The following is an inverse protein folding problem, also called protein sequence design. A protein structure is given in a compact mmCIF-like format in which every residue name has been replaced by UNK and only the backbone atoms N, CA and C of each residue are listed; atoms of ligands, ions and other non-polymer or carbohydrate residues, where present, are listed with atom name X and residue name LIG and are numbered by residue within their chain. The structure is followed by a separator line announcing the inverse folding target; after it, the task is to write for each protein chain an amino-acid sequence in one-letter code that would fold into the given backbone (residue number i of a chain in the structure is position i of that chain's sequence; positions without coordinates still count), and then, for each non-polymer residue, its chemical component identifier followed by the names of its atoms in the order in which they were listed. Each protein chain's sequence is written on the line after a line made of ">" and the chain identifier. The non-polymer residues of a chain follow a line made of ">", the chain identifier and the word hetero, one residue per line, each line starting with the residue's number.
data_IF_632243709485
#
_entry.id   IF_632243709485
#
_cell.length_a   1.000
_cell.length_b   1.000
_cell.length_c   1.000
_cell.angle_alpha   90.00
_cell.angle_beta   90.00
_cell.angle_gamma   90.00
#
_symmetry.space_group_name_H-M   'P 1'
#
loop_
_entity.id
_entity.type
_entity.pdbx_description
1 polymer ?
#
# COMPACT_ATOMS: atom_id res chain seq x y z
N UNK A 1 3.67 5.39 33.34
CA UNK A 1 2.33 5.45 33.57
C UNK A 1 1.67 4.98 31.97
N UNK A 2 1.64 3.63 32.35
CA UNK A 2 1.67 2.83 30.95
C UNK A 2 0.33 2.83 30.22
N UNK A 3 -0.28 3.61 29.22
CA UNK A 3 -1.51 3.88 28.96
C UNK A 3 -2.26 2.24 27.77
N UNK A 4 -3.08 1.78 28.33
CA UNK A 4 -3.52 0.22 27.88
C UNK A 4 -3.42 0.59 26.06
N UNK A 5 -2.91 -0.18 25.36
CA UNK A 5 -3.24 -0.42 23.81
C UNK A 5 -4.60 -0.72 23.67
N UNK A 6 -5.51 -0.19 23.31
CA UNK A 6 -6.51 -0.67 22.87
C UNK A 6 -6.90 -2.07 21.72
N UNK A 7 -6.90 -3.42 22.14
CA UNK A 7 -6.64 -4.48 21.04
C UNK A 7 -7.77 -4.65 20.52
N UNK A 8 -7.93 -3.72 18.98
CA UNK A 8 -8.93 -3.71 18.42
C UNK A 8 -8.68 -4.79 16.83
N UNK A 9 -9.85 -5.45 16.88
CA UNK A 9 -10.16 -6.65 16.19
C UNK A 9 -10.49 -5.45 15.00
N UNK A 10 -9.98 -6.15 13.85
CA UNK A 10 -10.40 -6.10 12.04
C UNK A 10 -11.28 -5.29 11.98
N UNK A 11 -10.40 -4.03 11.14
CA UNK A 11 -11.30 -3.13 10.40
C UNK A 11 -11.74 -3.18 9.00
N UNK A 12 -11.28 -4.19 8.27
CA UNK A 12 -12.19 -5.26 7.10
C UNK A 12 -13.19 -5.35 7.33
N UNK A 13 -13.98 -5.70 5.71
CA UNK A 13 -15.31 -6.24 5.96
C UNK A 13 -14.89 -7.68 6.32
N UNK A 14 -15.22 -8.49 6.73
CA UNK A 14 -15.81 -9.71 7.73
C UNK A 14 -15.10 -10.56 7.04
N UNK A 15 -14.52 -10.37 5.86
CA UNK A 15 -13.77 -11.77 5.75
C UNK A 15 -11.78 -11.76 5.58
N UNK A 16 -11.98 -10.98 6.88
CA UNK A 16 -10.27 -10.56 6.14
C UNK A 16 -9.57 -10.91 7.37
N UNK A 17 -10.18 -11.78 8.19
CA UNK A 17 -9.61 -12.61 9.60
C UNK A 17 -8.63 -13.78 8.79
N UNK A 18 -7.66 -13.33 9.24
CA UNK A 18 -6.20 -14.98 8.95
C UNK A 18 -5.26 -13.72 8.06
N UNK A 19 -5.30 -12.63 7.31
CA UNK A 19 -4.37 -12.71 6.81
C UNK A 19 -2.48 -11.48 7.09
N UNK A 20 -3.06 -11.50 8.63
CA UNK A 20 -1.74 -11.00 9.46
C UNK A 20 -1.81 -9.19 9.12
N UNK A 21 -2.45 -8.92 8.73
CA UNK A 21 -3.41 -7.20 8.65
C UNK A 21 -3.33 -6.29 9.85
N UNK A 22 -2.95 -6.80 11.28
CA UNK A 22 -3.07 -6.43 12.36
C UNK A 22 -2.09 -5.12 12.75
N UNK A 23 -2.80 -4.13 13.59
CA UNK A 23 -1.76 -3.45 13.70
C UNK A 23 -2.09 -1.72 12.78
N UNK A 24 -1.30 -1.28 12.52
CA UNK A 24 -0.96 -0.51 11.39
C UNK A 24 -0.80 -0.85 9.77
N UNK A 25 -1.60 -0.92 9.30
CA UNK A 25 -1.52 -1.39 7.92
C UNK A 25 -1.47 -0.43 6.98
N UNK A 26 -0.89 -0.06 5.84
CA UNK A 26 -0.62 0.78 4.91
C UNK A 26 -1.63 1.07 4.12
N UNK A 27 -3.03 0.18 4.09
CA UNK A 27 -4.15 0.14 3.71
C UNK A 27 -4.81 1.21 4.38
N UNK A 28 -5.24 1.04 5.52
CA UNK A 28 -6.01 2.22 6.49
C UNK A 28 -5.32 3.06 6.58
N UNK A 29 -3.83 2.75 6.93
CA UNK A 29 -2.72 4.20 6.75
C UNK A 29 -3.51 5.75 5.54
N UNK A 30 -2.98 5.01 4.39
CA UNK A 30 -3.03 5.63 3.75
C UNK A 30 -4.67 6.22 2.74
N UNK A 31 -5.87 5.26 2.94
CA UNK A 31 -6.90 5.60 3.19
C UNK A 31 -7.46 6.84 4.18
N UNK A 32 -7.03 6.31 6.00
CA UNK A 32 -7.12 7.45 6.11
C UNK A 32 -6.43 9.11 6.08
N UNK A 33 -5.13 9.10 5.68
CA UNK A 33 -4.86 10.17 5.22
C UNK A 33 -5.15 11.00 4.07
N UNK A 34 -6.32 10.07 2.87
CA UNK A 34 -6.54 10.84 2.49
C UNK A 34 -7.96 11.04 2.96
N UNK A 35 -8.90 11.01 3.55
CA UNK A 35 -9.60 10.97 3.84
C UNK A 35 -9.94 12.25 5.04
N UNK A 36 -8.58 12.57 5.40
CA UNK A 36 -8.49 13.69 6.63
C UNK A 36 -8.20 14.92 5.47
N UNK A 37 -7.72 14.73 4.31
CA UNK A 37 -7.08 15.64 3.57
C UNK A 37 -8.53 16.32 2.65
N UNK A 38 -9.93 14.68 2.76
CA UNK A 38 -10.72 15.04 1.93
C UNK A 38 -11.48 16.31 3.12
N UNK A 39 -11.20 15.14 4.16
CA UNK A 39 -12.26 16.42 5.18
C UNK A 39 -12.43 18.00 5.54
N UNK A 40 -10.90 18.24 5.22
CA UNK A 40 -10.46 19.71 4.99
C UNK A 40 -11.14 20.38 4.24
N UNK A 41 -11.61 19.85 3.12
CA UNK A 41 -12.60 20.13 2.14
C UNK A 41 -13.67 20.70 2.11
N UNK A 42 -14.56 19.85 2.85
CA UNK A 42 -15.66 19.62 3.19
C UNK A 42 -16.20 19.98 4.20
N UNK A 43 -15.40 20.18 5.71
CA UNK A 43 -15.34 20.75 6.72
C UNK A 43 -15.82 22.22 6.80
N UNK A 44 -16.86 22.66 7.61
CA UNK A 44 -17.34 24.51 7.69
C UNK A 44 -16.36 24.81 8.49
N UNK A 45 -16.26 26.05 8.41
CA UNK A 45 -15.69 27.24 9.28
C UNK A 45 -16.02 28.11 10.25
N UNK A 46 -16.42 27.03 10.93
CA UNK A 46 -17.30 27.47 12.56
C UNK A 46 -16.64 27.31 13.65
N UNK A 47 -16.72 27.51 14.44
CA UNK A 47 -15.62 27.46 15.26
C UNK A 47 -15.68 26.18 15.95
N UNK A 48 -16.59 25.07 15.92
CA UNK A 48 -16.54 23.78 16.42
C UNK A 48 -15.60 22.98 14.90
N UNK A 49 -15.94 23.49 13.69
CA UNK A 49 -15.20 23.27 12.23
C UNK A 49 -13.46 23.69 12.23
N UNK A 50 -13.05 24.96 12.95
CA UNK A 50 -11.75 25.19 13.55
C UNK A 50 -11.22 24.30 14.25
N UNK A 51 -11.83 23.70 15.63
CA UNK A 51 -11.08 23.21 16.16
C UNK A 51 -10.71 21.86 15.50
N UNK A 52 -11.62 21.56 14.79
CA UNK A 52 -11.20 20.23 14.05
C UNK A 52 -10.35 20.22 12.98
N UNK A 53 -10.24 21.23 12.21
CA UNK A 53 -9.70 22.07 11.16
C UNK A 53 -8.15 21.48 11.42
N UNK A 54 -7.69 22.42 13.05
CA UNK A 54 -6.45 22.65 13.60
C UNK A 54 -5.66 20.91 14.04
N UNK A 55 -6.86 20.09 14.49
CA UNK A 55 -6.87 18.41 14.57
C UNK A 55 -6.17 17.66 13.76
N UNK A 56 -7.18 18.03 12.68
CA UNK A 56 -7.03 17.22 11.40
C UNK A 56 -5.37 17.87 10.31
N UNK A 57 -5.16 18.87 10.53
CA UNK A 57 -3.64 19.41 9.89
C UNK A 57 -2.64 18.65 10.92
N UNK A 58 -2.83 18.87 12.46
CA UNK A 58 -1.82 18.22 12.76
C UNK A 58 -1.67 16.80 12.90
N UNK A 59 -2.48 15.96 12.66
CA UNK A 59 -2.49 14.41 12.25
C UNK A 59 -2.09 13.98 11.06
N UNK A 60 -2.28 15.12 10.15
CA UNK A 60 -1.74 15.15 8.56
C UNK A 60 -0.28 15.33 8.68
N UNK A 61 0.68 16.41 9.46
CA UNK A 61 1.70 16.10 9.46
C UNK A 61 2.33 15.32 9.94
N UNK A 62 1.72 15.06 11.16
CA UNK A 62 2.57 13.52 12.06
C UNK A 62 2.63 12.42 11.57
N UNK A 63 1.27 12.50 10.50
CA UNK A 63 0.44 10.87 9.66
C UNK A 63 1.95 11.01 8.32
N UNK A 64 2.05 12.08 7.42
CA UNK A 64 3.15 12.25 6.27
C UNK A 64 4.50 11.78 6.73
N UNK A 65 4.55 12.50 8.49
CA UNK A 65 5.81 12.18 8.77
C UNK A 65 6.64 10.89 9.02
N UNK A 66 5.22 9.98 9.66
CA UNK A 66 5.38 8.67 10.22
C UNK A 66 5.62 7.67 8.55
N UNK A 67 4.71 7.90 8.10
CA UNK A 67 4.48 7.09 6.81
C UNK A 67 5.68 7.27 6.03
N UNK A 68 5.99 8.74 5.61
CA UNK A 68 7.45 8.89 4.94
C UNK A 68 8.73 8.33 5.15
N UNK A 69 8.72 8.27 6.72
CA UNK A 69 10.11 8.36 7.37
C UNK A 69 9.92 6.61 7.62
N UNK A 70 8.90 6.05 7.98
CA UNK A 70 9.13 4.45 8.78
C UNK A 70 8.79 3.60 7.77
N UNK A 71 7.35 4.00 6.87
CA UNK A 71 6.96 2.88 6.07
C UNK A 71 7.68 2.18 4.75
N UNK A 72 8.36 3.88 4.35
CA UNK A 72 9.15 3.54 3.06
C UNK A 72 10.08 2.72 3.09
N UNK A 73 10.28 2.09 1.84
CA UNK A 73 11.86 0.96 1.98
C UNK A 73 12.06 0.86 0.28
N UNK A 74 13.29 1.14 0.20
CA UNK A 74 13.83 0.71 -1.41
C UNK A 74 15.17 0.34 -0.90
N UNK A 75 16.06 0.12 -1.57
CA UNK A 75 17.50 -0.14 -1.98
C UNK A 75 18.27 0.17 -0.76
N UNK A 76 18.38 1.69 -0.42
CA UNK A 76 19.46 2.39 0.61
C UNK A 76 18.52 1.62 2.50
N UNK A 77 17.09 1.97 2.24
CA UNK A 77 16.73 1.59 3.35
C UNK A 77 16.81 0.73 3.68
N UNK A 78 16.39 -0.26 2.83
CA UNK A 78 16.56 -2.12 2.88
C UNK A 78 18.14 -2.27 3.88
N UNK A 79 19.46 -2.01 2.91
CA UNK A 79 20.54 -1.83 3.77
C UNK A 79 21.29 -0.93 4.60
N UNK A 80 20.01 0.22 5.21
CA UNK A 80 19.94 0.82 6.39
C UNK A 80 19.47 -0.25 8.08
N UNK A 81 18.45 -1.08 7.59
CA UNK A 81 17.83 -2.27 8.09
C UNK A 81 18.17 -2.95 8.44
N UNK A 82 19.11 -3.45 7.34
CA UNK A 82 19.85 -4.68 7.58
C UNK A 82 21.39 -4.54 8.45
N UNK A 83 21.20 -3.47 8.47
CA UNK A 83 22.85 -3.07 9.58
C UNK A 83 22.65 -2.21 10.72
N UNK A 84 21.18 -2.29 11.35
CA UNK A 84 20.87 -1.87 12.24
C UNK A 84 21.35 -2.52 13.60
N UNK A 85 21.64 -1.91 15.25
CA UNK A 85 21.77 -2.35 15.71
C UNK A 85 20.37 -2.50 17.20
N UNK A 86 20.50 -3.70 17.54
CA UNK A 86 19.30 -4.07 18.68
C UNK A 86 19.18 -3.26 19.76
N UNK A 87 18.36 -2.71 20.80
CA UNK A 87 18.12 -2.54 21.96
C UNK A 87 19.09 -1.09 21.99
N UNK A 88 18.33 -0.44 21.22
CA UNK A 88 18.76 0.72 21.46
C UNK A 88 17.64 1.46 21.83
N UNK A 89 18.19 1.98 23.54
CA UNK A 89 16.98 2.95 24.13
C UNK A 89 17.75 4.23 24.67
N UNK A 90 16.91 5.22 23.30
CA UNK A 90 17.70 6.40 22.91
C UNK A 90 16.93 7.30 22.03
N UNK A 91 16.37 8.22 22.91
CA UNK A 91 15.75 9.53 21.40
C UNK A 91 16.26 9.69 20.15
N UNK A 92 17.51 9.41 20.34
CA UNK A 92 18.74 9.62 19.36
C UNK A 92 18.69 8.14 18.14
N UNK A 93 17.77 7.14 18.79
CA UNK A 93 18.37 5.82 18.60
C UNK A 93 17.23 5.55 16.85
N UNK A 94 18.20 5.01 15.38
CA UNK A 94 17.99 4.55 14.51
C UNK A 94 16.99 3.78 14.71
N UNK A 95 17.14 2.44 15.24
CA UNK A 95 16.53 1.42 15.23
C UNK A 95 15.17 1.84 16.41
N UNK A 96 14.14 2.91 15.27
CA UNK A 96 12.98 3.38 16.57
C UNK A 96 12.05 2.18 16.84
N UNK A 97 12.01 0.96 16.22
CA UNK A 97 11.28 0.13 16.95
C UNK A 97 11.71 -1.41 17.05
N UNK A 98 13.05 -1.07 17.40
CA UNK A 98 13.45 -2.27 17.53
C UNK A 98 13.40 -3.17 17.07
N UNK A 99 13.64 -3.25 15.48
CA UNK A 99 13.64 -4.57 14.70
C UNK A 99 14.79 -5.12 14.24
N UNK A 100 14.07 -6.50 14.53
CA UNK A 100 15.66 -7.41 14.32
C UNK A 100 15.77 -7.57 12.75
N UNK A 101 17.17 -7.50 12.29
CA UNK A 101 17.98 -7.54 11.44
C UNK A 101 17.59 -8.75 10.87
N UNK A 102 17.95 -9.70 11.53
CA UNK A 102 18.20 -11.24 11.24
C UNK A 102 16.62 -11.82 10.75
N UNK A 103 15.51 -11.09 11.30
CA UNK A 103 14.42 -11.55 11.00
C UNK A 103 13.37 -10.90 9.59
N UNK A 104 14.79 -10.24 8.82
CA UNK A 104 14.46 -9.66 7.14
C UNK A 104 14.20 -11.01 6.51
N UNK A 105 13.10 -10.96 5.75
CA UNK A 105 12.73 -11.79 5.22
C UNK A 105 13.57 -12.18 3.58
N UNK A 106 14.24 -13.38 3.47
CA UNK A 106 15.05 -13.68 2.37
C UNK A 106 14.29 -12.61 0.88
N UNK A 107 13.28 -13.30 0.74
CA UNK A 107 12.84 -12.86 -0.25
C UNK A 107 12.83 -10.86 -0.87
N UNK A 108 12.73 -10.73 0.36
CA UNK A 108 12.90 -9.26 0.05
C UNK A 108 14.50 -8.51 -0.18
N UNK A 109 15.28 -9.08 -0.17
CA UNK A 109 16.87 -8.68 -0.72
C UNK A 109 16.49 -8.92 -2.64
N UNK A 110 15.96 -10.03 -2.61
CA UNK A 110 15.97 -10.68 -4.07
C UNK A 110 15.30 -9.73 -4.93
N UNK A 111 13.98 -9.12 -3.96
CA UNK A 111 12.88 -8.61 -4.62
C UNK A 111 13.13 -7.04 -4.97
N UNK A 112 13.98 -6.37 -4.08
CA UNK A 112 14.14 -5.20 -4.07
C UNK A 112 15.16 -4.79 -5.21
N UNK A 113 14.39 -3.81 -6.64
CA UNK A 113 15.41 -3.56 -7.48
C UNK A 113 16.23 -2.15 -6.52
N UNK A 114 17.50 -1.92 -7.87
CA UNK A 114 18.43 -1.21 -7.54
C UNK A 114 17.78 0.34 -7.83
N UNK A 115 16.32 0.32 -8.76
CA UNK A 115 15.72 1.72 -9.10
C UNK A 115 14.56 0.98 -8.71
N UNK A 116 13.67 1.63 -7.76
CA UNK A 116 12.36 1.41 -6.92
C UNK A 116 12.22 1.23 -5.54
N UNK A 117 11.13 1.56 -4.77
CA UNK A 117 10.30 1.91 -3.85
C UNK A 117 9.06 1.11 -3.75
N UNK A 118 8.61 1.08 -2.41
CA UNK A 118 7.07 1.03 -2.08
C UNK A 118 7.29 1.33 -0.36
N UNK A 119 5.52 1.20 0.32
CA UNK A 119 5.56 1.31 1.40
C UNK A 119 5.00 0.35 1.77
N UNK A 120 6.06 -0.02 2.98
CA UNK A 120 5.52 -1.96 3.54
C UNK A 120 4.57 -1.73 4.11
N UNK A 121 3.90 -3.23 4.23
CA UNK A 121 2.59 -3.57 4.67
C UNK A 121 2.23 -3.07 6.37
N UNK A 122 3.27 -3.08 6.98
CA UNK A 122 2.79 -2.67 8.04
C UNK A 122 4.42 -2.13 9.12
N UNK A 123 4.24 -1.21 10.08
CA UNK A 123 5.09 -1.27 11.29
C UNK A 123 4.30 -0.97 12.38
N UNK A 124 5.00 -1.67 13.26
CA UNK A 124 4.65 -1.96 14.64
C UNK A 124 6.01 -2.38 16.05
N UNK A 125 6.05 -2.57 16.63
CA UNK A 125 6.68 -2.43 17.59
C UNK A 125 7.46 -3.82 17.98
N UNK A 126 8.84 -4.17 17.28
CA UNK A 126 9.28 -5.38 16.98
C UNK A 126 8.73 -5.92 16.20
N UNK A 127 7.79 -5.57 14.74
CA UNK A 127 7.25 -5.85 14.11
C UNK A 127 7.45 -5.21 12.23
N UNK A 128 8.40 -5.41 11.86
CA UNK A 128 7.76 -5.05 10.12
C UNK A 128 7.16 -5.91 9.12
N UNK A 129 6.06 -5.70 8.78
CA UNK A 129 5.91 -6.16 7.92
C UNK A 129 6.10 -6.02 6.08
N UNK A 130 7.38 -6.78 5.74
CA UNK A 130 7.70 -6.54 4.23
C UNK A 130 6.89 -6.55 3.06
N UNK A 131 6.13 -7.09 3.46
CA UNK A 131 4.75 -7.59 2.10
C UNK A 131 4.56 -6.21 1.51
N UNK A 132 4.72 -5.93 0.35
CA UNK A 132 4.05 -5.27 -0.44
C UNK A 132 2.70 -5.44 -1.20
N UNK A 133 1.58 -4.14 -0.74
CA UNK A 133 0.22 -3.80 -0.66
C UNK A 133 -0.32 -3.10 -1.55
N UNK A 134 -1.21 -3.69 -2.88
CA UNK A 134 -1.68 -2.89 -3.97
C UNK A 134 -2.23 -1.54 -3.85
N UNK A 135 -3.14 -1.64 -3.04
CA UNK A 135 -4.08 -0.47 -2.36
C UNK A 135 -3.51 0.59 -2.02
N UNK A 136 -2.81 0.03 -0.85
CA UNK A 136 -1.99 1.09 0.30
C UNK A 136 -0.90 1.87 -0.84
N UNK A 137 -0.16 1.15 -2.17
CA UNK A 137 0.63 1.88 -2.29
C UNK A 137 0.37 2.68 -3.76
N UNK A 138 -1.06 2.58 -4.28
CA UNK A 138 -1.91 3.60 -5.31
C UNK A 138 -2.49 4.32 -4.70
N UNK A 139 -2.91 4.43 -2.98
CA UNK A 139 -4.03 5.30 -2.31
C UNK A 139 -2.83 6.17 -1.84
N UNK A 140 -1.01 6.30 -1.37
CA UNK A 140 -0.59 7.07 -0.83
C UNK A 140 0.24 7.98 -2.13
N UNK A 141 0.12 7.30 -3.47
CA UNK A 141 0.22 8.17 -4.64
C UNK A 141 -0.71 8.97 -4.83
N UNK A 142 -1.89 8.63 -4.80
CA UNK A 142 -3.55 9.32 -4.93
C UNK A 142 -3.81 10.14 -3.99
N UNK A 143 -3.28 10.44 -2.99
CA UNK A 143 -3.63 11.48 -2.01
C UNK A 143 -2.22 12.12 -1.63
N UNK A 144 -1.41 12.21 -2.40
CA UNK A 144 -0.09 12.67 -2.34
C UNK A 144 0.33 11.85 -0.87
N UNK A 145 0.37 11.46 -0.72
CA UNK A 145 1.24 10.75 0.85
C UNK A 145 2.30 10.00 0.35
N UNK A 146 3.22 9.95 -0.77
CA UNK A 146 4.25 9.78 -1.32
C UNK A 146 4.81 10.95 -1.79
N UNK A 147 5.78 11.19 -1.90
CA UNK A 147 6.39 12.22 -2.36
C UNK A 147 6.50 12.06 -4.14
N UNK A 148 6.85 12.86 -5.01
CA UNK A 148 7.30 12.68 -6.42
C UNK A 148 8.16 11.52 -6.80
N UNK A 149 9.28 11.37 -5.82
CA UNK A 149 9.93 10.82 -5.93
C UNK A 149 9.99 9.34 -5.40
N UNK A 150 8.79 8.97 -4.51
CA UNK A 150 8.35 7.92 -3.79
C UNK A 150 7.62 7.20 -4.74
N UNK A 151 6.28 7.44 -5.35
CA UNK A 151 5.14 7.94 -6.15
C UNK A 151 6.16 7.47 -7.67
N UNK A 152 7.50 7.96 -8.30
CA UNK A 152 7.91 7.35 -9.15
C UNK A 152 8.65 6.51 -8.91
N UNK A 153 9.34 5.55 -7.82
CA UNK A 153 10.14 4.63 -7.35
C UNK A 153 9.07 3.88 -7.11
N UNK A 154 7.81 3.82 -6.95
CA UNK A 154 6.77 2.93 -6.65
C UNK A 154 6.64 2.40 -8.42
N UNK A 155 6.40 3.13 -9.11
CA UNK A 155 6.03 2.92 -10.74
C UNK A 155 7.35 2.33 -11.19
N UNK A 156 8.54 2.72 -10.67
CA UNK A 156 9.69 2.13 -11.22
C UNK A 156 9.77 0.47 -10.58
N UNK A 157 9.41 0.29 -9.63
CA UNK A 157 9.03 -1.37 -9.13
C UNK A 157 8.34 -2.00 -9.89
N UNK A 158 6.66 -1.95 -9.44
CA UNK A 158 5.78 -2.16 -10.76
C UNK A 158 6.71 -2.52 -12.00
N UNK A 159 7.18 -1.72 -12.92
CA UNK A 159 7.80 -1.95 -14.09
C UNK A 159 8.66 -3.18 -13.43
N UNK A 160 10.02 -3.05 -12.49
CA UNK A 160 10.81 -4.22 -12.89
C UNK A 160 10.09 -5.21 -12.18
N UNK A 161 9.18 -5.61 -11.65
CA UNK A 161 9.00 -6.50 -10.58
C UNK A 161 7.56 -6.80 -11.20
N UNK A 162 7.18 -6.68 -13.10
CA UNK A 162 6.40 -6.71 -13.34
C UNK A 162 5.65 -8.09 -13.17
N UNK A 163 6.52 -9.65 -13.35
CA UNK A 163 5.81 -10.09 -13.29
C UNK A 163 5.23 -11.24 -11.71
N UNK A 164 5.91 -10.60 -10.99
CA UNK A 164 6.00 -10.81 -9.24
C UNK A 164 4.36 -9.69 -9.32
N UNK A 165 4.29 -8.60 -9.72
CA UNK A 165 3.08 -7.92 -9.29
C UNK A 165 2.06 -7.76 -9.98
N UNK A 166 2.00 -8.38 -11.77
CA UNK A 166 0.96 -8.45 -12.28
C UNK A 166 1.28 -9.64 -12.54
N UNK A 167 1.84 -10.39 -13.26
CA UNK A 167 1.81 -11.37 -14.34
C UNK A 167 1.31 -11.54 -14.86
N UNK A 168 0.18 -12.28 -15.62
CA UNK A 168 -0.67 -12.50 -16.12
C UNK A 168 -2.14 -12.15 -16.18
N UNK A 169 -2.34 -11.56 -14.79
CA UNK A 169 -3.51 -10.94 -14.60
C UNK A 169 -3.63 -10.05 -13.55
N UNK A 170 -3.81 -8.59 -13.89
CA UNK A 170 -3.89 -7.34 -12.60
C UNK A 170 -4.65 -7.56 -11.64
N UNK A 171 -4.40 -7.17 -10.65
CA UNK A 171 -3.02 -6.49 -9.95
C UNK A 171 -2.95 -7.84 -8.71
N UNK A 172 -1.94 -8.13 -8.20
CA UNK A 172 -1.53 -9.13 -6.95
C UNK A 172 -2.67 -7.64 -5.73
N UNK A 173 -3.08 -8.25 -5.06
CA UNK A 173 -3.51 -7.81 -3.55
C UNK A 173 -2.14 -7.36 -3.15
N UNK A 174 -1.29 -8.56 -2.71
CA UNK A 174 -0.33 -8.48 -2.20
C UNK A 174 0.79 -9.44 -2.65
N UNK A 175 2.06 -8.95 -2.31
CA UNK A 175 3.09 -9.77 -2.66
C UNK A 175 4.23 -9.66 -1.56
N UNK A 176 4.87 -11.09 -1.11
CA UNK A 176 4.34 -12.48 -1.68
C UNK A 176 3.54 -12.91 -0.67
N UNK A 177 3.00 -14.10 -1.15
CA UNK A 177 1.70 -15.02 -0.58
C UNK A 177 2.65 -15.72 0.39
N UNK A 178 1.86 -15.49 1.85
CA UNK A 178 2.49 -16.56 2.53
C UNK A 178 2.02 -18.09 2.65
N UNK A 179 3.51 -18.75 2.91
CA UNK A 179 3.57 -20.22 2.68
C UNK A 179 3.58 -21.19 4.11
N UNK A 180 3.29 -22.33 4.03
CA UNK A 180 3.86 -23.71 5.30
C UNK A 180 3.03 -22.97 6.35
N UNK A 181 4.55 -22.90 7.22
CA UNK A 181 4.15 -22.59 8.81
C UNK A 181 3.60 -21.28 8.89
N UNK A 182 3.92 -20.10 7.82
CA UNK A 182 3.83 -18.80 7.89
C UNK A 182 1.85 -18.67 7.62
N UNK A 183 1.37 -18.99 6.52
CA UNK A 183 0.54 -19.36 6.53
C UNK A 183 -0.46 -20.07 8.07
N UNK A 184 0.21 -20.97 7.80
CA UNK A 184 -1.01 -21.43 9.32
C UNK A 184 -0.88 -21.19 10.64
N UNK A 185 0.27 -20.79 10.77
CA UNK A 185 0.39 -19.55 11.93
C UNK A 185 -0.48 -18.11 11.48
N UNK A 186 -0.26 -17.31 10.66
CA UNK A 186 -0.90 -16.07 10.57
C UNK A 186 -2.49 -16.32 10.02
N UNK A 187 -2.47 -17.20 9.19
CA UNK A 187 -3.92 -17.12 9.23
C UNK A 187 -5.10 -18.11 9.21
N UNK A 188 -4.51 -18.81 10.67
CA UNK A 188 -5.36 -20.16 11.49
C UNK A 188 -5.65 -21.00 10.68
N UNK A 189 -4.75 -21.69 9.36
CA UNK A 189 -5.47 -22.22 8.49
C UNK A 189 -6.18 -22.31 7.94
N UNK A 190 -6.65 -20.67 7.01
CA UNK A 190 -7.79 -20.38 6.61
C UNK A 190 -7.77 -21.15 5.20
N UNK A 191 -8.45 -21.84 4.71
CA UNK A 191 -8.38 -22.47 3.39
C UNK A 191 -9.07 -21.37 2.15
N UNK A 192 -9.69 -20.61 2.39
CA UNK A 192 -10.04 -19.83 1.46
C UNK A 192 -8.73 -18.96 0.97
N UNK A 193 -7.91 -18.37 1.66
CA UNK A 193 -6.44 -17.72 1.80
C UNK A 193 -5.31 -18.71 1.14
N UNK A 194 -5.26 -19.88 0.57
CA UNK A 194 -4.11 -20.46 0.53
C UNK A 194 -3.47 -20.06 -0.52
N UNK A 195 -1.71 -20.90 -0.19
CA UNK A 195 -0.81 -20.41 -1.48
C UNK A 195 -1.41 -19.62 -2.33
N UNK A 196 -0.83 -18.43 -3.24
CA UNK A 196 -1.15 -17.45 -4.39
C UNK A 196 -2.86 -17.44 -4.50
N UNK A 197 -3.76 -17.13 -3.31
CA UNK A 197 -5.35 -17.25 -3.28
C UNK A 197 -6.16 -16.02 -2.82
N UNK A 198 -6.64 -15.62 -3.34
CA UNK A 198 -7.96 -14.66 -2.60
C UNK A 198 -7.06 -13.56 -1.84
N UNK A 199 -7.15 -13.12 -0.33
CA UNK A 199 -6.30 -12.39 -0.20
C UNK A 199 -4.86 -12.23 0.38
N UNK A 200 -4.56 -13.83 0.12
CA UNK A 200 -2.97 -14.44 0.20
C UNK A 200 -2.54 -14.77 -0.98
N UNK A 201 -2.43 -13.10 -1.69
CA UNK A 201 -1.63 -13.15 -3.11
C UNK A 201 -2.20 -13.13 -4.49
N UNK A 202 -3.77 -13.30 -4.10
CA UNK A 202 -3.94 -13.50 -5.18
C UNK A 202 -4.16 -12.51 -6.58
N UNK A 203 -4.16 -12.28 -7.49
CA UNK A 203 -4.59 -11.48 -8.26
C UNK A 203 -5.87 -11.03 -8.28
N UNK A 204 -6.39 -9.44 -8.36
CA UNK A 204 -7.56 -8.96 -8.71
C UNK A 204 -7.78 -8.17 -9.56
N UNK A 205 -8.96 -8.03 -10.39
CA UNK A 205 -9.16 -7.23 -11.56
C UNK A 205 -9.79 -5.76 -10.80
N UNK A 206 -10.14 -6.03 -10.28
CA UNK A 206 -10.83 -4.12 -9.30
C UNK A 206 -9.78 -3.29 -9.09
N UNK A 207 -8.49 -3.96 -8.88
CA UNK A 207 -7.64 -2.99 -8.46
C UNK A 207 -6.91 -2.03 -9.54
N UNK A 208 -7.20 -2.93 -11.19
CA UNK A 208 -7.05 -1.68 -12.26
C UNK A 208 -7.19 -0.46 -12.64
N UNK A 209 -8.33 -0.42 -12.23
CA UNK A 209 -9.16 1.20 -11.70
C UNK A 209 -7.44 2.00 -11.25
N UNK A 210 -7.62 1.99 -9.61
CA UNK A 210 -6.64 2.23 -8.94
C UNK A 210 -5.19 2.17 -9.49
N UNK A 211 -4.61 1.12 -10.15
CA UNK A 211 -3.48 1.17 -11.08
C UNK A 211 -3.60 2.53 -11.97
N UNK A 212 -4.67 2.29 -12.33
CA UNK A 212 -4.96 3.08 -13.57
C UNK A 212 -4.71 4.77 -13.64
N UNK A 213 -5.44 4.91 -12.35
CA UNK A 213 -5.27 6.52 -11.73
C UNK A 213 -3.56 7.02 -10.95
N UNK A 214 -3.87 6.19 -10.35
CA UNK A 214 -1.88 6.38 -9.80
C UNK A 214 -1.15 6.53 -10.89
N UNK A 215 -1.05 6.01 -12.65
CA UNK A 215 -0.11 6.06 -13.34
C UNK A 215 -0.33 6.79 -14.25
N UNK A 216 -1.55 7.52 -14.20
CA UNK A 216 -2.07 9.10 -14.72
C UNK A 216 -1.21 9.89 -13.79
N UNK A 217 -1.98 10.30 -12.85
CA UNK A 217 -0.94 10.92 -11.70
C UNK A 217 0.43 10.96 -11.67
N UNK A 218 1.14 9.84 -12.31
CA UNK A 218 2.50 10.23 -11.81
C UNK A 218 2.95 10.20 -13.69
N UNK A 219 1.67 10.63 -14.62
CA UNK A 219 2.64 10.09 -15.88
C UNK A 219 2.80 8.84 -16.29
N UNK A 220 2.91 8.30 -16.07
CA UNK A 220 3.27 6.83 -16.55
C UNK A 220 2.24 6.13 -17.32
N UNK A 221 1.19 6.64 -18.29
CA UNK A 221 0.25 6.16 -18.79
C UNK A 221 0.42 4.56 -19.16
N UNK A 222 1.12 4.49 -19.97
CA UNK A 222 2.06 3.08 -20.82
C UNK A 222 1.54 1.87 -19.41
N UNK A 223 1.60 2.07 -18.47
CA UNK A 223 2.11 0.96 -17.24
C UNK A 223 0.53 0.05 -17.67
N UNK A 224 -0.72 1.14 -17.96
CA UNK A 224 -1.96 0.85 -17.37
C UNK A 224 -2.49 0.28 -18.51
N UNK A 225 -1.92 1.23 -19.80
CA UNK A 225 -2.09 0.58 -20.90
C UNK A 225 -1.83 -0.83 -21.31
N UNK A 226 -0.71 -1.44 -20.87
CA UNK A 226 -0.40 -2.26 -21.05
C UNK A 226 -1.29 -3.38 -20.12
N UNK A 227 -1.58 -3.16 -18.90
CA UNK A 227 -2.16 -3.62 -17.76
C UNK A 227 -3.66 -3.96 -18.41
N UNK A 228 -4.53 -2.97 -18.61
CA UNK A 228 -5.70 -3.13 -19.21
C UNK A 228 -5.91 -3.91 -20.50
N UNK A 229 -4.54 -3.78 -21.50
CA UNK A 229 -4.50 -4.97 -22.78
C UNK A 229 -4.75 -5.96 -22.49
N UNK A 230 -3.59 -6.43 -20.74
CA UNK A 230 -3.47 -7.46 -20.84
C UNK A 230 -4.78 -8.52 -19.74
N UNK A 231 -5.58 -7.38 -19.20
CA UNK A 231 -7.04 -8.08 -18.57
C UNK A 231 -7.71 -8.23 -19.73
N UNK A 232 -7.84 -7.30 -20.78
CA UNK A 232 -8.79 -7.48 -21.74
C UNK A 232 -8.54 -9.17 -22.76
N UNK A 233 -7.59 -9.63 -22.75
CA UNK A 233 -7.59 -10.65 -23.35
C UNK A 233 -8.09 -12.11 -22.70
N UNK A 234 -8.43 -11.78 -21.81
CA UNK A 234 -9.39 -12.91 -20.77
C UNK A 234 -10.63 -12.53 -20.13
N UNK A 235 -10.36 -11.36 -19.62
CA UNK A 235 -11.71 -11.05 -18.62
C UNK A 235 -13.60 -10.99 -19.03
N UNK A 236 -13.91 -10.83 -20.03
CA UNK A 236 -14.78 -10.62 -20.62
C UNK A 236 -14.80 -13.36 -21.09
N UNK A 237 -14.10 -13.50 -21.51
CA UNK A 237 -14.04 -14.80 -21.35
C UNK A 237 -14.08 -15.81 -20.92
N UNK A 238 -13.42 -15.34 -19.80
CA UNK A 238 -13.29 -16.31 -17.93
C UNK A 238 -14.65 -15.49 -17.22
N UNK A 239 -15.62 -14.47 -17.94
CA UNK A 239 -16.93 -14.49 -17.13
C UNK A 239 -16.53 -13.41 -16.41
N UNK A 240 -16.04 -12.27 -15.94
CA UNK A 240 -15.74 -11.45 -15.31
C UNK A 240 -15.37 -11.98 -13.56
N UNK A 241 -14.68 -12.99 -13.62
CA UNK A 241 -14.42 -13.17 -11.96
C UNK A 241 -14.00 -12.08 -11.11
N UNK A 242 -14.49 -12.70 -9.76
CA UNK A 242 -13.88 -11.60 -8.93
C UNK A 242 -12.45 -12.01 -8.11
N UNK A 243 -11.58 -12.87 -8.97
CA UNK A 243 -9.93 -13.14 -8.50
C UNK A 243 -9.74 -14.16 -9.42
N UNK A 244 -8.40 -14.32 -9.35
CA UNK A 244 -7.82 -15.27 -9.76
C UNK A 244 -6.64 -15.41 -9.12
N UNK A 245 -5.98 -16.37 -9.44
CA UNK A 245 -5.12 -17.68 -8.23
C UNK A 245 -3.98 -17.61 -8.92
N UNK A 246 -2.80 -17.98 -8.20
CA UNK A 246 -1.67 -18.31 -8.59
C UNK A 246 -0.49 -17.32 -9.24
N UNK A 247 0.44 -17.96 -9.10
CA UNK A 247 2.02 -17.20 -8.53
C UNK A 247 1.79 -15.78 -9.63
N UNK A 248 1.43 -16.58 -11.25
CA UNK A 248 1.24 -15.42 -12.31
C UNK A 248 -0.14 -15.33 -13.03
N UNK A 249 -1.64 -15.58 -11.59
CA UNK A 249 -2.49 -15.05 -12.15
C UNK A 249 -3.36 -15.94 -13.24
N UNK A 250 -2.80 -16.89 -13.38
CA UNK A 250 -2.97 -17.55 -14.58
C UNK A 250 -4.65 -18.55 -14.14
N UNK A 251 -4.90 -18.98 -13.16
CA UNK A 251 -5.93 -19.44 -12.64
C UNK A 251 -7.12 -18.80 -12.32
N UNK A 252 -8.47 -19.15 -12.85
CA UNK A 252 -10.27 -18.72 -11.98
C UNK A 252 -9.58 -18.74 -10.96
N UNK A 253 -9.94 -18.09 -10.06
CA UNK A 253 -10.15 -17.89 -8.36
C UNK A 253 -10.49 -19.11 -7.84
N UNK A 254 -10.46 -20.12 -7.08
CA UNK A 254 -11.09 -21.39 -6.38
C UNK A 254 -12.45 -20.95 -5.88
N UNK A 255 -12.61 -20.01 -5.48
CA UNK A 255 -14.15 -19.84 -5.09
C UNK A 255 -14.70 -18.64 -5.76
N UNK A 256 -13.78 -18.34 -7.36
CA UNK A 256 -14.25 -17.24 -7.57
C UNK A 256 -15.64 -17.00 -7.53
N UNK A 257 -16.25 -16.05 -7.38
CA UNK A 257 -17.86 -15.85 -8.41
C UNK A 257 -17.73 -15.02 -9.73
N UNK A 258 -18.59 -15.32 -10.60
CA UNK A 258 -18.98 -14.80 -11.64
C UNK A 258 -19.42 -13.59 -11.86
N UNK A 259 -19.15 -12.62 -12.93
CA UNK A 259 -19.80 -11.81 -13.38
C UNK A 259 -19.58 -10.48 -12.04
N UNK A 260 -18.28 -10.60 -11.26
CA UNK A 260 -17.94 -10.03 -9.50
C UNK A 260 -18.65 -8.26 -10.32
N UNK A 261 -19.30 -7.33 -9.92
CA UNK A 261 -19.51 -6.20 -10.25
C UNK A 261 -18.51 -5.14 -10.15
N UNK A 262 -17.47 -5.37 -9.53
CA UNK A 262 -16.29 -4.45 -8.92
C UNK A 262 -15.24 -4.73 -10.21
N UNK A 263 -15.38 -5.86 -10.75
CA UNK A 263 -14.44 -6.30 -11.32
C UNK A 263 -14.40 -6.21 -13.02
N UNK A 264 -16.21 -5.80 -13.16
CA UNK A 264 -16.72 -5.04 -14.35
C UNK A 264 -16.59 -3.41 -14.48
N UNK A 265 -16.51 -3.08 -13.39
CA UNK A 265 -16.37 -1.51 -12.90
C UNK A 265 -15.04 -1.66 -12.67
N UNK A 266 -14.30 -2.10 -12.43
CA UNK A 266 -13.29 -1.63 -12.30
C UNK A 266 -12.31 -1.12 -13.51
N UNK A 267 -12.60 -2.27 -14.52
CA UNK A 267 -12.19 -2.16 -15.81
C UNK A 267 -12.92 -0.98 -16.43
N UNK A 268 -13.79 -0.84 -16.60
CA UNK A 268 -14.45 0.38 -17.09
C UNK A 268 -14.20 1.95 -16.88
N UNK A 269 -13.71 1.87 -15.49
CA UNK A 269 -13.49 2.70 -14.86
C UNK A 269 -11.78 3.05 -15.16
N UNK A 270 -11.13 2.22 -15.31
CA UNK A 270 -9.52 2.24 -15.44
C UNK A 270 -9.48 2.59 -17.59
N UNK A 271 -10.41 2.12 -18.56
CA UNK A 271 -10.82 2.87 -19.50
C UNK A 271 -11.29 4.26 -19.49
N UNK A 272 -12.21 4.32 -18.70
CA UNK A 272 -12.86 5.82 -18.97
C UNK A 272 -11.94 7.03 -18.66
N UNK A 273 -11.23 6.96 -17.78
CA UNK A 273 -9.83 7.47 -17.12
C UNK A 273 -8.30 7.49 -18.03
N UNK A 274 -8.45 6.49 -18.94
CA UNK A 274 -7.16 6.54 -19.97
C UNK A 274 -7.75 7.49 -21.10
N UNK A 275 -9.11 7.12 -21.50
CA UNK A 275 -9.77 7.92 -22.83
C UNK A 275 -9.90 9.74 -21.80
N UNK A 276 -10.04 9.77 -20.79
CA UNK A 276 -9.98 10.99 -20.44
C UNK A 276 -9.35 11.11 -19.18
N UNK A 277 -8.14 11.40 -19.19
CA UNK A 277 -7.28 12.05 -18.06
C UNK A 277 -8.12 13.22 -17.14
N UNK A 278 -8.60 13.63 -17.83
CA UNK A 278 -9.23 14.81 -16.69
C UNK A 278 -10.18 14.12 -15.28
N UNK A 279 -10.53 13.10 -15.37
CA UNK A 279 -11.56 12.80 -14.69
C UNK A 279 -10.60 12.69 -13.04
N UNK A 280 -9.07 12.37 -13.55
CA UNK A 280 -8.24 11.68 -12.63
C UNK A 280 -8.71 12.58 -10.97
N UNK A 281 -9.05 13.68 -11.53
CA UNK A 281 -9.01 15.37 -10.49
C UNK A 281 -10.58 14.79 -9.37
N UNK A 282 -11.26 13.16 -9.61
CA UNK A 282 -12.51 12.88 -8.98
C UNK A 282 -12.07 12.47 -8.07
N UNK A 283 -10.84 11.69 -7.64
CA UNK A 283 -10.05 10.47 -6.94
C UNK A 283 -8.50 11.13 -6.47
N UNK A 284 -8.08 11.98 -6.54
CA UNK A 284 -6.73 12.70 -6.62
C UNK A 284 -6.68 13.72 -5.76
N UNK A 285 -5.56 14.25 -5.12
CA UNK A 285 -5.10 15.03 -4.00
C UNK A 285 -4.31 15.83 -4.94
N UNK A 286 -3.96 17.09 -4.83
CA UNK A 286 -2.55 17.64 -5.37
C UNK A 286 -1.79 17.77 -4.42
N UNK A 287 -0.52 18.22 -4.24
CA UNK A 287 0.28 18.13 -3.32
C UNK A 287 0.17 19.74 -2.60
N UNK A 288 0.48 19.91 -0.81
CA UNK A 288 0.02 21.21 -0.18
C UNK A 288 1.47 21.77 -1.05
N UNK A 289 0.53 23.08 -1.76
CA UNK A 289 1.57 24.03 -1.89
C UNK A 289 2.61 24.52 -0.23
N UNK A 290 1.86 24.42 0.93
CA UNK A 290 2.27 24.68 1.83
C UNK A 290 3.38 24.06 3.11
N UNK A 291 3.55 23.20 2.52
CA UNK A 291 4.27 21.78 3.31
C UNK A 291 5.71 22.16 2.98
N UNK A 292 6.32 23.21 2.67
CA UNK A 292 8.18 23.25 2.48
C UNK A 292 8.79 23.75 3.38
N UNK A 293 7.98 23.20 4.52
CA UNK A 293 8.72 23.00 5.31
C UNK A 293 9.62 22.08 6.38
N UNK A 294 10.65 22.14 5.41
CA UNK A 294 11.88 21.15 6.25
C UNK A 294 12.02 21.05 7.49
N UNK A 295 11.75 20.20 8.24
CA UNK A 295 12.27 20.34 9.75
C UNK A 295 13.52 19.12 9.03
N UNK A 296 14.23 19.64 9.51
CA UNK A 296 15.81 19.61 9.77
C UNK A 296 16.02 18.80 11.15
N UNK A 297 16.90 17.62 10.91
CA UNK A 297 17.07 16.75 12.09
C UNK A 297 17.49 18.02 12.81
N UNK A 298 16.93 17.58 13.98
CA UNK A 298 17.80 18.92 15.37
C UNK A 298 19.01 18.56 15.51
N UNK A 299 20.03 18.37 14.81
CA UNK A 299 21.41 18.52 15.87
C UNK A 299 21.59 18.95 16.97
N UNK A 300 21.61 18.24 18.05
CA UNK A 300 21.59 18.40 19.49
C UNK A 300 23.24 19.29 19.62
N UNK A 301 22.94 20.31 20.30
CA UNK A 301 24.44 21.03 20.29
C UNK A 301 25.73 20.30 21.05
N UNK A 302 26.68 20.50 20.99
CA UNK A 302 28.09 19.95 21.73
C UNK A 302 28.30 21.00 22.79
N UNK A 303 27.88 20.85 24.21
CA UNK A 303 28.78 21.79 25.20
C UNK A 303 29.80 20.64 26.08
#
# INVERSE_FOLDING_TARGET
>A
MQLPIPHVPGYYREDSHGVGVYGYPIEIQALFFMALRCALLLLKQDDDGKELVDQIVNRLHALSFHMRSYFWLDSKQLNDIYRYKTEEYSHTAVNKFNVMPDSLPDWVFDFMPTRGGYFIGNVSPARMDFRWFCLGNCVAILSSLATPEQSAAIMDLIEARWDELVGQMPLKICYPAMESHQWRIVTGCDPKNTRWSYHNGGSWPVLLWLLTAACIKTGRPQIARRAIELAESRLSKDHWPEYYDGKLGRYVGKQSRKFQTWSIAGYLVAKMMLEDPSHLGMISLEEDKQNNQVIKRSASWTA
#
